data_IF_886206580610
#
_entry.id   IF_886206580610
#
_cell.length_a   1.000
_cell.length_b   1.000
_cell.length_c   1.000
_cell.angle_alpha   90.00
_cell.angle_beta   90.00
_cell.angle_gamma   90.00
#
_symmetry.space_group_name_H-M   'P 1'
#
loop_
_entity.id
_entity.type
_entity.pdbx_description
1 polymer ?
#
# COMPACT_ATOMS: atom_id res chain seq x y z
N UNK A 1 -16.45 -11.81 7.22
CA UNK A 1 -17.14 -11.17 6.49
C UNK A 1 -16.68 -10.11 6.82
N UNK A 2 -15.94 -8.96 7.64
CA UNK A 2 -14.83 -7.76 7.63
C UNK A 2 -13.71 -8.22 6.75
N UNK A 3 -12.98 -9.13 6.95
CA UNK A 3 -11.66 -9.43 6.14
C UNK A 3 -11.80 -9.61 5.34
N UNK A 4 -12.97 -10.13 4.47
CA UNK A 4 -13.66 -10.65 3.19
C UNK A 4 -13.93 -9.39 1.82
N UNK A 5 -14.27 -8.11 3.24
CA UNK A 5 -14.73 -7.03 2.35
C UNK A 5 -13.27 -5.85 2.21
N UNK A 6 -12.43 -5.99 3.15
CA UNK A 6 -11.21 -5.08 3.26
C UNK A 6 -10.57 -6.19 2.13
N UNK A 7 -10.45 -7.34 2.01
CA UNK A 7 -9.52 -7.98 0.94
C UNK A 7 -10.16 -7.72 -0.37
N UNK A 8 -11.21 -7.49 -1.00
CA UNK A 8 -11.93 -7.07 -1.60
C UNK A 8 -11.85 -5.43 -2.70
N UNK A 9 -12.06 -4.92 -1.92
CA UNK A 9 -11.25 -3.45 -1.74
C UNK A 9 -9.10 -3.42 -1.95
N UNK A 10 -8.85 -4.49 -1.21
CA UNK A 10 -7.53 -4.12 -2.19
C UNK A 10 -7.14 -4.91 -3.40
N UNK A 11 -7.97 -5.99 -3.49
CA UNK A 11 -7.93 -6.48 -4.90
C UNK A 11 -8.34 -6.02 -6.42
N UNK A 12 -9.27 -4.83 -6.31
CA UNK A 12 -10.09 -4.14 -7.14
C UNK A 12 -8.91 -3.13 -7.13
N UNK A 13 -8.24 -2.59 -5.97
CA UNK A 13 -7.47 -1.02 -6.28
C UNK A 13 -6.14 -1.78 -6.96
N UNK A 14 -5.21 -3.13 -6.35
CA UNK A 14 -4.58 -3.60 -7.24
C UNK A 14 -4.64 -4.27 -8.83
N UNK A 15 -5.60 -4.70 -8.82
CA UNK A 15 -6.22 -5.34 -10.01
C UNK A 15 -6.86 -4.17 -11.56
N UNK A 16 -7.02 -3.08 -11.05
CA UNK A 16 -7.97 -1.84 -11.10
C UNK A 16 -6.52 -0.91 -11.71
N UNK A 17 -5.76 0.03 -10.83
CA UNK A 17 -4.92 0.87 -11.00
C UNK A 17 -3.99 0.51 -11.13
N UNK A 18 -3.35 -0.98 -10.98
CA UNK A 18 -1.77 -0.87 -11.25
C UNK A 18 -1.63 -1.32 -12.77
N UNK A 19 -2.80 -1.93 -13.48
CA UNK A 19 -2.52 -2.39 -14.87
C UNK A 19 -2.86 -1.15 -15.41
N UNK A 20 -3.95 -0.16 -14.97
CA UNK A 20 -4.24 1.05 -15.85
C UNK A 20 -2.99 2.31 -15.71
N UNK A 21 -2.10 2.09 -14.45
CA UNK A 21 -0.72 2.50 -14.49
C UNK A 21 0.15 1.81 -15.73
N UNK A 22 0.40 1.07 -15.68
CA UNK A 22 1.43 -0.11 -16.43
C UNK A 22 0.76 0.26 -17.60
N UNK A 23 -0.23 0.06 -17.98
CA UNK A 23 -0.87 1.13 -19.59
C UNK A 23 -0.46 2.05 -19.98
N UNK A 24 -0.97 2.97 -18.84
CA UNK A 24 -0.17 4.73 -19.32
C UNK A 24 1.14 4.60 -18.92
N UNK A 25 2.06 4.05 -18.14
CA UNK A 25 3.17 3.89 -18.51
C UNK A 25 3.63 3.78 -20.06
N UNK A 26 3.37 2.36 -20.84
CA UNK A 26 3.72 2.23 -21.96
C UNK A 26 3.37 2.79 -22.86
N UNK A 27 2.03 3.56 -22.79
CA UNK A 27 1.22 4.98 -23.82
C UNK A 27 2.20 5.90 -23.31
N UNK A 28 3.70 6.25 -22.48
CA UNK A 28 3.87 7.51 -22.27
C UNK A 28 3.01 8.65 -22.02
N UNK A 29 1.54 7.97 -21.51
CA UNK A 29 0.26 9.18 -20.85
C UNK A 29 1.18 9.45 -19.30
N UNK A 30 2.17 9.18 -18.93
CA UNK A 30 2.23 8.94 -17.81
C UNK A 30 3.79 9.73 -17.55
N UNK A 31 3.98 11.11 -17.07
CA UNK A 31 5.14 12.08 -17.26
C UNK A 31 5.99 12.09 -16.29
N UNK A 32 5.67 11.62 -14.66
CA UNK A 32 6.50 11.04 -13.52
C UNK A 32 7.77 10.58 -13.77
N UNK A 33 8.45 11.02 -13.01
CA UNK A 33 10.07 11.12 -12.60
C UNK A 33 9.88 9.67 -12.36
N UNK A 34 11.38 9.18 -12.65
CA UNK A 34 11.54 7.17 -12.57
C UNK A 34 11.53 7.71 -11.02
N UNK A 35 12.02 8.32 -10.10
CA UNK A 35 11.85 7.94 -8.32
C UNK A 35 10.27 8.23 -8.00
N UNK A 36 9.48 8.24 -8.66
CA UNK A 36 8.27 8.51 -8.30
C UNK A 36 7.51 7.06 -8.57
N UNK A 37 7.36 6.42 -9.81
CA UNK A 37 7.54 5.26 -10.74
C UNK A 37 8.07 3.78 -9.69
N UNK A 38 9.38 4.30 -9.27
CA UNK A 38 10.40 2.90 -8.21
C UNK A 38 9.13 3.29 -7.01
N UNK A 39 8.71 4.08 -6.15
CA UNK A 39 8.00 4.46 -5.09
C UNK A 39 7.17 3.62 -4.83
N UNK A 40 6.54 4.11 -6.51
CA UNK A 40 4.74 3.43 -6.27
C UNK A 40 5.46 1.95 -6.70
N UNK A 41 5.73 1.43 -7.64
CA UNK A 41 5.69 0.27 -7.42
C UNK A 41 6.48 -1.15 -6.32
N UNK A 42 7.67 -0.17 -5.57
CA UNK A 42 7.95 -0.64 -4.65
C UNK A 42 6.83 -1.03 -2.89
N UNK A 43 6.02 0.37 -2.91
CA UNK A 43 5.12 0.02 -2.41
C UNK A 43 3.77 -0.45 -2.60
N UNK A 44 3.56 -0.65 -3.93
CA UNK A 44 2.18 -1.36 -4.31
C UNK A 44 3.04 -2.99 -4.31
N UNK A 45 4.32 -3.72 -4.33
CA UNK A 45 4.59 -5.12 -4.21
C UNK A 45 4.55 -5.06 -2.52
N UNK A 46 5.11 -4.32 -1.70
CA UNK A 46 4.93 -4.51 -0.33
C UNK A 46 3.89 -3.99 0.30
N UNK A 47 3.01 -3.82 -0.64
CA UNK A 47 1.47 -3.91 0.02
C UNK A 47 0.32 -5.10 -0.17
N UNK A 48 1.24 -5.49 -1.42
CA UNK A 48 0.48 -7.17 -1.79
C UNK A 48 1.24 -8.08 -0.92
N UNK A 49 2.58 -8.32 -0.38
CA UNK A 49 2.96 -8.71 0.27
C UNK A 49 2.03 -9.38 1.91
N UNK A 50 1.29 -7.80 2.26
CA UNK A 50 0.50 -7.51 3.31
C UNK A 50 -0.69 -8.43 3.03
N UNK A 51 -0.83 -8.00 1.51
CA UNK A 51 -2.53 -8.87 1.67
C UNK A 51 -2.60 -10.27 1.74
N UNK A 52 -1.30 -10.68 2.32
CA UNK A 52 -1.08 -12.50 2.04
C UNK A 52 -1.66 -12.87 3.94
N UNK A 53 -1.74 -11.49 4.53
CA UNK A 53 -1.60 -11.40 5.49
C UNK A 53 -3.23 -11.29 5.82
N UNK A 54 -3.75 -10.23 5.25
CA UNK A 54 -5.69 -10.18 4.91
C UNK A 54 -6.17 -12.01 4.61
N UNK A 55 -5.81 -12.56 3.44
CA UNK A 55 -6.22 -13.56 3.17
C UNK A 55 -5.82 -14.80 4.28
N UNK A 56 -4.78 -14.73 5.01
CA UNK A 56 -4.70 -15.61 6.23
C UNK A 56 -5.70 -15.04 6.81
N UNK A 57 -6.14 -14.25 7.31
CA UNK A 57 -7.62 -13.47 8.19
C UNK A 57 -9.14 -14.29 7.79
N UNK A 58 -9.39 -14.19 6.67
CA UNK A 58 -10.07 -14.85 5.75
C UNK A 58 -10.63 -16.46 5.93
N UNK A 59 -9.30 -17.35 5.82
CA UNK A 59 -9.01 -18.25 5.94
C UNK A 59 -8.67 -19.38 7.25
N UNK A 60 -8.67 -18.11 8.24
CA UNK A 60 -7.96 -18.80 9.75
C UNK A 60 -6.57 -19.05 10.23
N UNK A 61 -5.41 -18.69 8.88
CA UNK A 61 -4.43 -19.42 8.83
C UNK A 61 -3.20 -18.32 8.82
N UNK A 62 -2.15 -19.24 9.51
CA UNK A 62 -1.05 -18.40 9.41
C UNK A 62 0.31 -18.30 8.64
N UNK A 63 0.11 -17.60 7.44
CA UNK A 63 0.82 -17.89 6.64
C UNK A 63 2.72 -17.15 6.55
N UNK A 64 3.59 -18.13 6.30
CA UNK A 64 5.00 -17.50 6.63
C UNK A 64 4.86 -17.51 8.14
N UNK A 65 6.25 -17.53 9.03
CA UNK A 65 6.87 -17.19 10.17
C UNK A 65 6.15 -15.91 10.61
N UNK A 66 6.69 -15.79 11.77
CA UNK A 66 5.75 -14.48 12.57
C UNK A 66 7.43 -13.48 12.71
N UNK A 67 8.61 -14.28 12.81
CA UNK A 67 9.23 -13.13 12.91
C UNK A 67 9.56 -12.49 11.34
N UNK A 68 8.64 -13.19 10.25
CA UNK A 68 8.76 -12.70 8.54
C UNK A 68 7.78 -11.19 8.87
N UNK A 69 6.69 -11.54 9.80
CA UNK A 69 5.86 -10.00 9.97
C UNK A 69 6.36 -9.22 10.54
N UNK A 70 6.82 -9.52 11.51
CA UNK A 70 8.14 -8.98 12.33
C UNK A 70 8.02 -7.96 11.64
N UNK A 71 9.30 -8.27 10.82
CA UNK A 71 10.39 -7.59 10.37
C UNK A 71 9.59 -6.65 8.70
N UNK A 72 8.33 -7.51 8.32
CA UNK A 72 7.66 -6.49 7.60
C UNK A 72 6.75 -5.25 8.19
N UNK A 73 6.52 -5.58 9.72
CA UNK A 73 6.32 -4.23 10.35
C UNK A 73 7.16 -3.13 10.79
N UNK A 74 8.36 -3.84 10.54
CA UNK A 74 9.13 -2.71 11.01
C UNK A 74 9.74 -2.16 9.74
N UNK A 75 9.90 -2.93 8.42
CA UNK A 75 10.25 -2.27 7.46
C UNK A 75 9.32 -1.34 6.76
N UNK A 76 7.66 -1.94 7.21
CA UNK A 76 6.74 -0.80 6.52
C UNK A 76 6.79 0.33 7.62
N UNK A 77 7.15 0.60 8.98
CA UNK A 77 7.22 1.72 9.50
C UNK A 77 7.92 2.57 9.23
N UNK A 78 8.84 1.90 9.21
CA UNK A 78 10.40 2.95 8.29
C UNK A 78 10.51 3.31 7.19
N UNK A 79 9.64 3.11 6.32
CA UNK A 79 9.45 2.87 5.09
C UNK A 79 8.15 4.83 5.44
N UNK A 80 7.00 4.32 5.85
CA UNK A 80 6.18 5.31 6.30
C UNK A 80 6.81 6.68 6.96
N UNK A 81 8.19 6.20 8.15
CA UNK A 81 8.58 7.47 8.23
C UNK A 81 9.43 8.20 7.57
N UNK A 82 10.19 7.50 6.42
CA UNK A 82 11.21 8.05 5.92
C UNK A 82 10.36 8.79 4.61
N UNK A 83 9.11 8.14 4.37
CA UNK A 83 8.33 8.85 3.38
C UNK A 83 7.74 10.45 4.00
N UNK A 84 7.42 10.41 5.29
CA UNK A 84 6.99 11.50 5.36
C UNK A 84 7.95 13.15 5.35
N UNK A 85 9.32 12.52 4.71
CA UNK A 85 9.83 13.49 4.87
C UNK A 85 10.68 13.49 2.90
N UNK A 86 10.94 12.36 2.84
CA UNK A 86 11.20 12.38 1.28
C UNK A 86 10.50 11.03 0.69
N UNK A 87 9.31 11.46 0.28
CA UNK A 87 8.39 10.73 -0.83
C UNK A 87 8.10 11.62 -1.71
N UNK A 88 9.27 11.52 -3.01
CA UNK A 88 8.83 11.96 -4.50
C UNK A 88 7.63 11.91 -5.22
N UNK A 89 6.75 10.59 -4.50
CA UNK A 89 4.95 10.65 -5.35
C UNK A 89 4.59 11.81 -4.39
N UNK A 90 4.90 11.59 -2.81
CA UNK A 90 3.94 12.84 -2.51
C UNK A 90 4.45 14.66 -2.84
N UNK A 91 5.44 15.23 -3.23
CA UNK A 91 5.98 15.72 -4.10
C UNK A 91 5.41 16.11 -5.36
N UNK A 92 5.07 15.13 -6.24
CA UNK A 92 4.59 15.06 -7.12
C UNK A 92 3.15 15.62 -7.43
N UNK A 93 2.65 14.65 -6.46
CA UNK A 93 1.25 15.13 -6.26
C UNK A 93 0.93 16.32 -5.68
N UNK A 94 1.83 17.35 -4.84
CA UNK A 94 1.36 18.10 -4.38
C UNK A 94 1.74 19.25 -5.63
N UNK A 95 2.46 19.17 -6.04
CA UNK A 95 2.50 20.02 -8.00
C UNK A 95 0.91 19.83 -8.62
N UNK A 96 0.65 18.96 -8.86
CA UNK A 96 -1.09 18.45 -9.34
C UNK A 96 -2.51 18.73 -8.26
N UNK A 97 -2.30 18.69 -7.41
CA UNK A 97 -3.44 18.69 -6.25
C UNK A 97 -3.51 19.52 -5.68
N UNK A 98 -4.52 20.09 -5.01
CA UNK A 98 -4.51 21.07 -4.21
C UNK A 98 -4.19 20.57 -2.47
N UNK A 99 -3.75 21.23 -1.63
CA UNK A 99 -3.60 20.90 0.17
C UNK A 99 -5.21 20.30 0.69
N UNK A 100 -5.95 21.13 0.02
CA UNK A 100 -6.84 19.86 0.71
C UNK A 100 -7.31 18.69 0.40
N UNK A 101 -7.11 18.62 -1.15
CA UNK A 101 -7.39 17.03 -1.51
C UNK A 101 -6.00 16.07 -1.49
N UNK A 102 -5.14 16.57 -0.98
CA UNK A 102 -3.64 16.09 -0.50
C UNK A 102 -4.11 15.15 0.66
N UNK A 103 -4.29 16.14 0.86
CA UNK A 103 -4.83 16.25 2.98
C UNK A 103 -5.89 14.89 3.26
N UNK A 104 -7.11 14.79 2.17
CA UNK A 104 -8.07 14.19 1.93
C UNK A 104 -7.17 12.53 1.98
N UNK A 105 -7.33 12.96 1.11
CA UNK A 105 -6.37 11.39 0.24
C UNK A 105 -5.65 11.10 0.92
N UNK A 106 -4.99 11.35 1.72
CA UNK A 106 -3.72 10.89 3.02
C UNK A 106 -4.29 10.00 4.18
N UNK A 107 -5.65 10.56 4.38
CA UNK A 107 -6.66 10.84 5.30
C UNK A 107 -7.30 9.12 5.32
N UNK A 108 -7.67 9.38 3.65
CA UNK A 108 -8.66 8.09 3.24
C UNK A 108 -7.27 6.46 3.01
N UNK A 109 -6.39 7.46 3.13
CA UNK A 109 -5.44 6.10 2.34
C UNK A 109 -5.09 5.26 3.71
N UNK A 110 -4.44 6.03 4.63
CA UNK A 110 -4.78 5.22 6.04
C UNK A 110 -5.80 4.69 6.49
N UNK A 111 -7.28 5.30 7.09
CA UNK A 111 -7.88 4.52 6.94
C UNK A 111 -8.23 3.56 6.09
N UNK A 112 -8.41 2.77 4.77
CA UNK A 112 -8.60 1.78 4.16
C UNK A 112 -6.89 1.34 4.22
N UNK A 113 -6.02 1.78 4.78
CA UNK A 113 -5.24 0.33 5.22
C UNK A 113 -4.97 0.03 6.68
N UNK A 114 -5.93 0.30 7.31
CA UNK A 114 -5.86 -0.19 8.47
C UNK A 114 -6.34 -1.57 8.81
N UNK A 115 -6.91 -2.34 7.96
CA UNK A 115 -7.20 -3.53 8.25
C UNK A 115 -6.07 -4.13 8.10
N UNK A 116 -5.48 -4.14 7.01
CA UNK A 116 -4.08 -4.49 6.44
C UNK A 116 -3.21 -5.00 7.46
N UNK A 117 -2.71 -3.52 8.09
CA UNK A 117 -1.84 -2.90 9.51
C UNK A 117 -2.41 -4.50 10.71
N UNK A 118 -3.61 -4.54 10.65
CA UNK A 118 -3.64 -5.46 11.88
C UNK A 118 -3.79 -6.77 11.58
N UNK A 119 -4.27 -6.99 10.24
CA UNK A 119 -4.08 -8.29 9.55
C UNK A 119 -2.26 -8.87 9.66
N UNK A 120 -1.35 -7.79 9.47
CA UNK A 120 -0.24 -8.41 9.92
C UNK A 120 0.57 -8.20 11.28
N UNK A 121 -0.52 -7.58 11.57
CA UNK A 121 -0.32 -7.42 13.35
C UNK A 121 -0.52 -8.88 13.88
N UNK A 122 -1.83 -9.43 13.39
CA UNK A 122 -2.24 -10.29 13.77
C UNK A 122 -1.09 -11.47 13.38
N UNK A 123 -0.59 -11.58 12.95
CA UNK A 123 -0.12 -12.44 11.98
C UNK A 123 1.60 -12.49 12.31
N UNK A 124 1.94 -11.17 13.17
CA UNK A 124 3.34 -11.33 14.03
C UNK A 124 2.84 -11.80 15.49
N UNK A 125 2.02 -12.54 15.82
CA UNK A 125 1.05 -13.03 17.21
C UNK A 125 1.20 -12.07 17.54
N UNK A 126 0.54 -11.00 17.65
CA UNK A 126 0.39 -9.82 18.79
C UNK A 126 -1.37 -9.32 18.86
#
# INVERSE_FOLDING_TARGET
MFWGIAFSIYVIYLLGIIPLKIYHYWTGKETSALKVKIEEFSGSLFFSIGLIAVYGQINQQFFFVHEFWIAWLIIYTAYCIICLFYSPKMRHVANIASKKVLIIGTIIAHLVSLPLYYAVFIQAGF
#
